data_IF_684771795546
#
_entry.id   IF_684771795546
#
_cell.length_a   1.000
_cell.length_b   1.000
_cell.length_c   1.000
_cell.angle_alpha   90.00
_cell.angle_beta   90.00
_cell.angle_gamma   90.00
#
_symmetry.space_group_name_H-M   'P 1'
#
loop_
_entity.id
_entity.type
_entity.pdbx_description
1 polymer ?
#
# COMPACT_ATOMS: atom_id res chain seq x y z
N UNK A 1 30.82 -1.56 -3.77
CA UNK A 1 30.45 -0.41 -3.09
C UNK A 1 31.32 0.10 -2.28
N UNK A 2 31.94 1.86 -2.41
CA UNK A 2 32.55 2.34 -1.93
C UNK A 2 32.46 2.89 -0.17
N UNK A 3 32.65 2.68 0.87
CA UNK A 3 32.40 3.31 2.15
C UNK A 3 32.26 4.90 1.82
N UNK A 4 30.99 5.74 2.19
CA UNK A 4 30.52 6.62 2.27
C UNK A 4 30.08 6.95 3.89
N UNK A 5 30.28 8.49 3.88
CA UNK A 5 29.49 9.14 5.40
C UNK A 5 27.87 8.92 4.46
N UNK A 6 27.22 8.63 5.41
CA UNK A 6 25.69 8.81 6.01
C UNK A 6 25.13 10.51 5.58
N UNK A 7 24.14 10.44 4.84
CA UNK A 7 23.49 11.80 4.67
C UNK A 7 22.90 11.73 6.47
N UNK A 8 22.94 13.18 7.05
CA UNK A 8 22.85 13.72 7.99
C UNK A 8 23.75 13.49 9.15
N UNK A 9 24.60 12.83 8.69
CA UNK A 9 26.07 13.26 9.30
C UNK A 9 26.65 14.60 9.73
N UNK A 10 27.40 14.79 10.83
CA UNK A 10 27.62 16.31 11.30
C UNK A 10 29.15 15.91 12.22
N UNK A 11 29.67 17.22 11.30
CA UNK A 11 31.29 17.17 12.01
C UNK A 11 31.59 18.81 12.21
N UNK A 12 32.04 18.81 13.89
CA UNK A 12 32.32 20.48 14.58
C UNK A 12 33.86 20.48 14.31
N UNK A 13 34.61 21.22 13.82
CA UNK A 13 35.70 21.90 13.93
C UNK A 13 36.01 23.28 14.23
N UNK A 14 37.19 22.96 15.07
CA UNK A 14 37.56 24.90 15.88
C UNK A 14 37.61 25.68 14.79
N UNK A 15 37.58 27.10 15.47
CA UNK A 15 37.74 28.39 14.16
C UNK A 15 39.06 28.04 13.91
N UNK A 16 39.28 29.13 12.48
CA UNK A 16 40.24 29.08 12.29
C UNK A 16 40.95 27.79 10.97
N UNK A 17 40.41 27.12 10.58
CA UNK A 17 40.99 25.86 10.02
C UNK A 17 40.73 25.68 8.25
N UNK A 18 39.51 27.13 7.74
CA UNK A 18 39.24 27.23 6.87
C UNK A 18 38.81 28.37 6.18
N UNK A 19 39.26 29.08 5.12
CA UNK A 19 38.35 30.70 4.80
C UNK A 19 37.08 30.34 4.36
N UNK A 20 36.48 31.23 4.76
CA UNK A 20 34.89 31.73 3.72
C UNK A 20 34.80 31.20 2.07
N UNK A 21 35.39 31.61 1.40
CA UNK A 21 35.82 31.32 0.32
C UNK A 21 35.62 29.96 -0.21
N UNK A 22 36.46 29.23 0.00
CA UNK A 22 36.72 27.50 0.25
C UNK A 22 35.22 27.37 1.03
N UNK A 23 34.65 27.43 1.77
CA UNK A 23 33.23 27.21 2.75
C UNK A 23 32.31 27.18 1.51
N UNK A 24 31.88 28.68 0.89
CA UNK A 24 31.22 28.66 -0.08
C UNK A 24 31.36 28.37 -1.33
N UNK A 25 32.34 27.63 -1.50
CA UNK A 25 32.56 27.13 -3.02
C UNK A 25 32.21 25.73 -2.86
N UNK A 26 32.37 24.85 -1.37
CA UNK A 26 31.65 23.21 -1.35
C UNK A 26 30.53 23.40 -0.78
N UNK A 27 29.66 24.67 -0.60
CA UNK A 27 28.54 24.41 -0.67
C UNK A 27 27.45 24.32 -2.06
N UNK A 28 28.34 25.29 -3.00
CA UNK A 28 27.77 24.97 -4.04
C UNK A 28 28.13 23.88 -4.87
N UNK A 29 29.24 23.90 -4.65
CA UNK A 29 30.12 22.61 -5.76
C UNK A 29 30.31 20.72 -5.19
N UNK A 30 29.42 20.94 -3.69
CA UNK A 30 29.74 19.89 -2.97
C UNK A 30 31.34 19.37 -2.81
N UNK A 31 31.44 18.52 -1.73
CA UNK A 31 32.66 17.60 -1.65
C UNK A 31 32.98 15.85 -1.91
N UNK A 32 34.24 15.55 -2.64
CA UNK A 32 34.77 14.38 -2.72
C UNK A 32 34.27 13.67 -4.52
N UNK A 33 33.78 12.72 -4.71
CA UNK A 33 34.27 12.56 -5.82
C UNK A 33 32.87 12.42 -6.45
N UNK A 34 32.16 11.66 -6.34
CA UNK A 34 30.91 11.26 -6.72
C UNK A 34 29.38 12.43 -6.88
N UNK A 35 30.31 13.74 -6.87
CA UNK A 35 29.15 14.97 -7.30
C UNK A 35 27.93 14.70 -8.09
N UNK A 36 27.96 14.06 -9.29
CA UNK A 36 27.13 14.32 -10.00
C UNK A 36 26.15 13.36 -9.72
N UNK A 37 26.21 12.60 -9.06
CA UNK A 37 25.44 11.13 -8.93
C UNK A 37 24.59 11.57 -7.25
N UNK A 38 25.05 12.65 -6.73
CA UNK A 38 23.94 13.38 -5.71
C UNK A 38 24.79 13.21 -4.38
N UNK A 39 26.19 12.09 -4.57
CA UNK A 39 27.04 12.32 -3.26
C UNK A 39 27.69 14.02 -2.96
N UNK A 40 28.19 13.91 -1.55
CA UNK A 40 29.26 14.94 -1.36
C UNK A 40 28.35 16.18 -1.40
N UNK A 41 26.78 16.71 -0.71
CA UNK A 41 26.61 17.76 -0.12
C UNK A 41 26.33 18.05 0.87
N UNK A 42 27.12 18.93 1.41
CA UNK A 42 27.40 20.10 2.42
C UNK A 42 26.71 21.09 2.74
N UNK A 43 26.38 20.96 4.16
CA UNK A 43 25.87 22.30 4.63
C UNK A 43 26.08 22.70 5.68
N UNK A 44 26.68 24.10 6.09
CA UNK A 44 27.46 24.82 6.95
C UNK A 44 26.68 25.36 7.82
N UNK A 45 26.92 25.46 9.39
CA UNK A 45 25.58 26.58 10.04
C UNK A 45 24.74 26.38 10.00
N UNK A 46 23.69 25.62 8.71
CA UNK A 46 22.39 25.24 9.19
C UNK A 46 21.40 26.20 10.01
N UNK A 47 22.11 26.13 11.38
CA UNK A 47 21.63 27.11 12.52
C UNK A 47 22.81 27.73 13.08
N UNK A 48 22.35 29.10 12.82
CA UNK A 48 23.48 30.22 13.22
C UNK A 48 22.92 30.38 14.96
N UNK A 49 22.01 29.94 16.18
CA UNK A 49 21.75 30.52 17.42
C UNK A 49 22.34 29.43 18.34
N UNK A 50 23.33 29.95 18.91
CA UNK A 50 24.15 29.65 20.19
C UNK A 50 23.07 28.84 21.16
N UNK A 51 21.76 28.71 21.04
CA UNK A 51 20.81 27.84 21.77
C UNK A 51 19.86 27.83 21.10
N UNK A 52 19.37 26.77 21.21
CA UNK A 52 18.00 26.18 20.92
C UNK A 52 16.88 26.21 21.71
N UNK A 53 16.02 27.45 21.91
CA UNK A 53 14.89 27.43 22.55
C UNK A 53 13.92 25.93 22.72
N UNK A 54 14.09 24.97 23.10
CA UNK A 54 12.61 24.21 23.29
C UNK A 54 11.10 24.82 23.76
N UNK A 55 10.77 25.37 22.35
CA UNK A 55 9.38 26.25 23.04
C UNK A 55 8.41 24.75 22.98
N UNK A 56 8.19 24.03 24.43
CA UNK A 56 7.39 23.37 25.09
C UNK A 56 6.12 23.61 25.10
N UNK A 57 5.98 24.93 25.15
CA UNK A 57 4.24 25.33 25.14
C UNK A 57 4.39 26.45 23.94
N UNK A 58 4.11 25.67 23.09
CA UNK A 58 3.34 26.02 21.99
C UNK A 58 2.51 24.97 21.01
N UNK A 59 2.32 24.00 21.60
CA UNK A 59 1.06 23.49 20.84
C UNK A 59 -0.07 23.60 20.72
N UNK A 60 -0.38 24.71 21.21
CA UNK A 60 -2.07 25.82 20.98
C UNK A 60 -1.62 27.05 20.24
N UNK A 61 -1.91 27.03 18.50
CA UNK A 61 -3.07 26.57 17.80
C UNK A 61 -2.52 25.89 16.91
N UNK A 62 -3.52 25.08 16.31
CA UNK A 62 -3.37 24.88 14.69
C UNK A 62 -3.84 25.87 14.82
N UNK A 63 -2.94 26.95 13.20
CA UNK A 63 -2.99 28.02 12.47
C UNK A 63 -4.47 28.05 12.41
N UNK A 64 -5.65 28.94 12.59
CA UNK A 64 -6.62 28.88 12.32
C UNK A 64 -7.06 28.24 10.59
N UNK A 65 -7.90 27.02 10.84
CA UNK A 65 -8.13 26.31 9.53
C UNK A 65 -7.86 27.35 8.49
N UNK A 66 -7.10 27.67 7.72
CA UNK A 66 -6.77 28.87 6.59
C UNK A 66 -7.90 28.06 5.99
N UNK A 67 -9.42 29.48 5.99
CA UNK A 67 -10.44 28.92 5.51
C UNK A 67 -10.54 28.82 4.26
N UNK A 68 -10.44 27.98 3.62
CA UNK A 68 -9.79 27.12 2.65
C UNK A 68 -10.13 28.52 1.51
N UNK A 69 -9.10 29.14 0.94
CA UNK A 69 -9.81 30.37 -0.04
C UNK A 69 -10.31 29.39 -1.16
N UNK A 70 -11.63 29.71 -1.41
CA UNK A 70 -12.05 28.49 -2.01
C UNK A 70 -11.25 27.65 -3.09
N UNK A 71 -10.69 26.79 -3.11
CA UNK A 71 -9.38 25.91 -4.01
C UNK A 71 -9.57 26.42 -5.46
N UNK A 72 -8.61 27.11 -6.05
CA UNK A 72 -8.73 27.39 -7.70
C UNK A 72 -9.64 26.35 -8.16
N UNK A 73 -10.52 26.10 -9.48
CA UNK A 73 -11.08 24.83 -9.49
C UNK A 73 -9.60 23.82 -10.16
N UNK A 74 -8.68 24.67 -10.61
CA UNK A 74 -7.09 23.54 -11.04
C UNK A 74 -6.62 23.20 -9.87
N UNK A 75 -6.78 23.33 -8.27
CA UNK A 75 -6.18 23.33 -7.54
C UNK A 75 -7.15 22.71 -6.62
N UNK A 76 -8.11 22.33 -6.88
CA UNK A 76 -9.32 21.49 -6.15
C UNK A 76 -9.21 20.00 -7.20
N UNK A 77 -8.95 20.10 -8.45
CA UNK A 77 -8.77 19.00 -9.46
C UNK A 77 -7.59 18.43 -9.17
N UNK A 78 -6.31 18.99 -8.64
CA UNK A 78 -5.26 18.83 -8.27
C UNK A 78 -5.32 17.76 -6.72
N UNK A 79 -6.14 18.54 -6.27
CA UNK A 79 -6.18 18.13 -4.76
C UNK A 79 -6.91 16.75 -5.11
N UNK A 80 -8.36 16.30 -5.67
CA UNK A 80 -8.85 15.43 -6.25
C UNK A 80 -7.99 13.94 -6.51
N UNK A 81 -7.22 14.41 -7.44
CA UNK A 81 -6.08 13.39 -7.96
C UNK A 81 -5.36 12.72 -7.13
N UNK A 82 -4.55 13.68 -6.36
CA UNK A 82 -3.74 13.50 -4.89
C UNK A 82 -4.27 12.35 -3.83
N UNK A 83 -5.63 13.04 -4.08
CA UNK A 83 -6.16 12.20 -2.52
C UNK A 83 -6.82 10.87 -3.38
N UNK A 84 -6.69 10.53 -4.01
CA UNK A 84 -7.31 9.29 -5.20
C UNK A 84 -6.21 8.46 -5.10
N UNK A 85 -4.76 9.11 -6.03
CA UNK A 85 -3.60 8.51 -5.83
C UNK A 85 -3.23 7.92 -4.80
N UNK A 86 -3.25 8.85 -3.66
CA UNK A 86 -2.80 8.61 -2.23
C UNK A 86 -3.81 7.23 -1.61
N UNK A 87 -5.51 7.01 -1.87
CA UNK A 87 -6.05 6.07 -1.61
C UNK A 87 -6.12 5.16 -2.08
N UNK A 88 -5.29 4.70 -3.29
CA UNK A 88 -4.66 3.53 -4.66
C UNK A 88 -3.19 3.18 -3.85
N UNK A 89 -2.49 3.85 -3.52
CA UNK A 89 -1.33 3.53 -2.75
C UNK A 89 -1.94 2.64 -1.52
N UNK A 90 -2.94 3.12 -0.80
CA UNK A 90 -2.63 2.95 0.55
C UNK A 90 -3.23 1.00 0.62
N UNK A 91 -4.40 1.56 -0.75
CA UNK A 91 -4.94 -0.19 -0.66
C UNK A 91 -3.98 -0.78 -1.10
N UNK A 92 -2.88 -0.51 -2.48
CA UNK A 92 -2.38 -1.27 -2.76
C UNK A 92 -1.04 -2.10 -1.62
N UNK A 93 -0.57 -1.23 -0.67
CA UNK A 93 -0.15 -1.40 0.59
C UNK A 93 -0.89 -2.44 1.16
N UNK A 94 -1.97 -1.97 1.86
CA UNK A 94 -2.74 -3.22 2.12
C UNK A 94 -3.29 -4.85 1.73
N UNK A 95 -3.77 -4.09 0.18
CA UNK A 95 -3.58 -5.65 -0.56
C UNK A 95 -1.92 -6.50 -0.67
N UNK A 96 -0.84 -6.27 -0.56
CA UNK A 96 0.28 -6.87 -0.01
C UNK A 96 0.23 -7.21 1.15
N UNK A 97 -0.49 -6.59 2.30
CA UNK A 97 0.19 -6.89 4.03
C UNK A 97 -1.34 -8.22 3.84
N UNK A 98 -2.56 -8.09 2.96
CA UNK A 98 -3.05 -9.17 3.49
C UNK A 98 -2.82 -10.41 2.67
N UNK A 99 -2.20 -10.81 1.68
CA UNK A 99 -2.25 -11.50 0.74
C UNK A 99 -0.62 -12.44 1.22
N UNK A 100 0.27 -12.10 2.00
CA UNK A 100 1.22 -12.48 2.67
C UNK A 100 0.97 -13.77 4.02
N UNK A 101 -0.03 -13.20 5.16
CA UNK A 101 -0.49 -14.25 5.13
C UNK A 101 -1.16 -15.21 5.60
N UNK A 102 -2.35 -15.60 4.12
CA UNK A 102 -3.28 -15.87 3.30
C UNK A 102 -2.93 -16.94 2.58
N UNK A 103 -3.15 -17.77 3.20
CA UNK A 103 -3.82 -19.44 2.17
C UNK A 103 -4.59 -19.89 2.35
N UNK A 104 -4.70 -21.18 1.09
CA UNK A 104 -5.62 -21.81 1.09
C UNK A 104 -4.88 -23.65 1.52
N UNK A 105 -5.96 -24.39 2.62
CA UNK A 105 -5.73 -25.31 2.79
C UNK A 105 -6.66 -26.00 1.81
N UNK A 106 -6.22 -27.36 1.65
CA UNK A 106 -6.82 -28.44 0.57
C UNK A 106 -7.27 -27.26 -0.21
N UNK A 107 -6.48 -26.94 -1.04
CA UNK A 107 -6.82 -25.95 -2.49
C UNK A 107 -8.01 -27.03 -3.53
N UNK A 108 -9.16 -26.61 -4.10
CA UNK A 108 -9.94 -27.39 -5.22
C UNK A 108 -8.03 -27.04 -6.68
N UNK A 109 -8.87 -28.12 -7.56
CA UNK A 109 -7.99 -28.50 -8.20
C UNK A 109 -8.08 -27.15 -9.30
N UNK A 110 -6.22 -26.92 -9.57
CA UNK A 110 -6.09 -25.82 -10.56
C UNK A 110 -6.77 -25.26 -11.74
N UNK A 111 -7.51 -26.30 -12.07
CA UNK A 111 -8.48 -25.95 -13.39
C UNK A 111 -10.27 -24.98 -12.98
N UNK A 112 -10.19 -25.40 -11.34
CA UNK A 112 -11.45 -24.45 -10.72
C UNK A 112 -10.79 -23.25 -10.14
N UNK A 113 -9.43 -23.36 -9.81
CA UNK A 113 -9.05 -22.26 -9.05
C UNK A 113 -8.26 -20.95 -10.41
N UNK A 114 -8.67 -21.54 -11.64
CA UNK A 114 -7.90 -20.81 -13.02
C UNK A 114 -9.52 -20.05 -13.41
N UNK A 115 -11.10 -21.15 -13.44
CA UNK A 115 -11.99 -20.49 -13.70
C UNK A 115 -12.67 -20.11 -13.04
N UNK A 116 -12.37 -19.45 -11.78
CA UNK A 116 -12.74 -18.98 -10.92
C UNK A 116 -11.99 -17.38 -11.28
N UNK A 117 -10.86 -17.47 -11.22
CA UNK A 117 -10.51 -15.99 -11.90
C UNK A 117 -10.71 -15.85 -12.76
N UNK A 118 -11.33 -16.49 -14.14
CA UNK A 118 -11.35 -15.83 -15.31
C UNK A 118 -13.26 -14.96 -14.88
N UNK A 119 -13.79 -15.82 -14.23
CA UNK A 119 -15.26 -15.25 -13.62
C UNK A 119 -14.95 -13.86 -13.17
N UNK A 120 -14.02 -14.15 -11.55
CA UNK A 120 -13.51 -12.61 -10.75
C UNK A 120 -13.30 -11.36 -11.52
N UNK A 121 -12.55 -11.61 -13.00
CA UNK A 121 -12.13 -10.55 -13.89
C UNK A 121 -13.18 -10.34 -14.66
N UNK A 122 -14.18 -10.88 -14.80
CA UNK A 122 -15.41 -10.75 -16.00
C UNK A 122 -16.92 -10.15 -14.84
N UNK A 123 -16.60 -10.15 -13.59
CA UNK A 123 -17.39 -9.43 -12.78
C UNK A 123 -16.76 -8.49 -12.74
N UNK A 124 -15.33 -8.25 -12.31
CA UNK A 124 -14.91 -6.93 -12.41
C UNK A 124 -14.88 -5.95 -13.56
N UNK A 125 -14.65 -6.30 -14.88
CA UNK A 125 -14.98 -5.66 -15.69
C UNK A 125 -16.49 -5.16 -16.12
N UNK A 126 -17.17 -6.15 -15.88
CA UNK A 126 -18.66 -5.67 -15.77
C UNK A 126 -19.68 -5.18 -15.04
N UNK A 127 -18.92 -4.80 -13.59
CA UNK A 127 -19.17 -4.52 -12.83
C UNK A 127 -19.92 -5.06 -11.64
N UNK A 128 -20.09 -6.36 -12.10
CA UNK A 128 -21.24 -7.14 -11.84
C UNK A 128 -20.91 -8.63 -10.47
N UNK A 129 -20.34 -8.07 -9.25
CA UNK A 129 -19.82 -9.53 -8.06
C UNK A 129 -20.94 -10.43 -8.21
N UNK A 130 -21.90 -10.45 -8.45
CA UNK A 130 -22.71 -11.48 -8.69
C UNK A 130 -22.43 -12.46 -9.43
N UNK A 131 -21.71 -12.41 -10.14
CA UNK A 131 -21.49 -13.18 -11.16
C UNK A 131 -20.19 -14.27 -10.52
N UNK A 132 -19.95 -13.92 -9.80
CA UNK A 132 -19.22 -14.85 -8.77
C UNK A 132 -19.58 -15.51 -8.04
N UNK A 133 -20.77 -14.76 -7.30
CA UNK A 133 -21.79 -15.70 -6.06
C UNK A 133 -22.48 -16.83 -7.44
N UNK A 134 -23.22 -16.46 -8.32
CA UNK A 134 -23.79 -17.29 -9.30
C UNK A 134 -22.62 -18.27 -9.54
N UNK A 135 -21.73 -18.03 -10.27
CA UNK A 135 -20.23 -19.44 -10.50
C UNK A 135 -20.78 -20.19 -9.12
N UNK A 136 -19.97 -19.60 -7.99
CA UNK A 136 -20.15 -20.52 -6.98
C UNK A 136 -21.37 -21.22 -6.69
N UNK A 137 -23.02 -21.23 -6.82
CA UNK A 137 -24.17 -21.68 -6.63
C UNK A 137 -24.40 -22.66 -7.88
N UNK A 138 -23.27 -22.42 -9.20
CA UNK A 138 -23.49 -23.47 -9.87
C UNK A 138 -22.51 -24.34 -9.86
N UNK A 139 -21.58 -24.64 -8.98
CA UNK A 139 -20.62 -25.75 -8.75
C UNK A 139 -21.64 -26.72 -8.33
N UNK A 140 -21.48 -27.95 -9.42
CA UNK A 140 -22.34 -29.18 -9.01
C UNK A 140 -21.30 -29.87 -8.30
N UNK A 141 -20.29 -30.93 -8.92
CA UNK A 141 -19.38 -31.73 -8.23
C UNK A 141 -18.32 -31.43 -7.51
N UNK A 142 -17.75 -29.84 -8.38
CA UNK A 142 -16.32 -29.26 -7.92
C UNK A 142 -17.16 -28.28 -7.13
N UNK A 143 -18.28 -28.28 -6.27
CA UNK A 143 -18.35 -27.37 -5.20
C UNK A 143 -18.25 -27.54 -3.82
N UNK A 144 -17.89 -29.08 -4.12
CA UNK A 144 -17.51 -29.78 -2.55
C UNK A 144 -16.11 -29.59 -1.98
N UNK A 145 -15.39 -29.60 -3.59
CA UNK A 145 -13.75 -28.27 -3.68
C UNK A 145 -13.65 -27.25 -2.78
N UNK A 146 -14.40 -26.74 -3.10
CA UNK A 146 -14.74 -25.38 -2.68
C UNK A 146 -15.25 -25.29 -0.99
N UNK A 147 -16.19 -25.95 -0.52
CA UNK A 147 -16.04 -26.48 0.74
C UNK A 147 -15.80 -26.99 1.91
N UNK A 148 -14.70 -28.36 1.03
CA UNK A 148 -13.63 -28.02 1.80
C UNK A 148 -12.63 -27.78 2.25
N UNK A 149 -12.33 -26.59 0.98
CA UNK A 149 -11.06 -26.26 0.85
C UNK A 149 -11.37 -24.60 2.12
N UNK A 150 -9.80 -24.32 2.96
CA UNK A 150 -10.05 -23.36 4.00
C UNK A 150 -9.06 -22.56 3.68
N UNK A 151 -9.50 -20.94 4.00
CA UNK A 151 -8.91 -19.80 3.68
C UNK A 151 -8.32 -19.27 5.29
N UNK A 152 -6.95 -19.51 5.63
CA UNK A 152 -6.76 -18.82 6.64
C UNK A 152 -4.96 -18.45 6.99
N UNK A 153 -4.86 -18.35 7.71
CA UNK A 153 -3.29 -18.06 7.98
C UNK A 153 -2.58 -19.07 7.68
N UNK A 154 -0.53 -18.85 7.51
CA UNK A 154 -0.17 -19.87 6.75
C UNK A 154 0.18 -20.87 7.90
N UNK A 155 -0.31 -20.34 9.38
CA UNK A 155 -0.41 -21.42 10.82
C UNK A 155 -1.33 -21.99 10.90
N UNK A 156 -2.39 -21.58 10.35
CA UNK A 156 -4.00 -22.25 10.54
C UNK A 156 -4.09 -23.29 10.08
N UNK A 157 -3.25 -24.34 9.76
CA UNK A 157 -4.06 -25.91 9.12
C UNK A 157 -5.71 -26.41 10.07
N UNK A 158 -6.29 -26.70 9.41
CA UNK A 158 -7.81 -26.78 9.59
C UNK A 158 -8.37 -25.94 10.43
N UNK A 159 -7.84 -24.64 10.70
CA UNK A 159 -8.95 -23.88 11.52
C UNK A 159 -9.36 -22.20 10.90
N UNK A 160 -8.88 -22.35 9.27
CA UNK A 160 -9.48 -21.51 8.33
C UNK A 160 -11.18 -21.56 8.28
N UNK A 161 -11.42 -19.91 7.75
CA UNK A 161 -13.19 -20.16 6.81
C UNK A 161 -12.78 -21.00 5.92
N UNK A 162 -13.89 -21.63 5.86
CA UNK A 162 -14.24 -22.83 3.84
C UNK A 162 -14.02 -21.34 3.18
N UNK A 163 -13.78 -21.76 2.17
CA UNK A 163 -13.77 -20.81 0.69
C UNK A 163 -14.75 -20.51 0.15
N UNK A 164 -15.70 -21.86 0.41
CA UNK A 164 -17.08 -21.19 -0.12
C UNK A 164 -17.31 -20.32 0.36
N UNK A 165 -17.82 -21.07 1.70
CA UNK A 165 -18.01 -19.33 2.90
C UNK A 165 -17.53 -18.11 2.68
N UNK A 166 -16.21 -18.28 2.96
CA UNK A 166 -15.79 -16.79 2.52
C UNK A 166 -15.72 -16.09 1.55
N UNK A 167 -15.74 -16.87 0.82
CA UNK A 167 -15.63 -16.06 -0.68
C UNK A 167 -17.61 -15.47 -0.83
N UNK A 168 -18.87 -16.23 -0.41
CA UNK A 168 -19.97 -16.11 -0.34
C UNK A 168 -20.29 -14.90 0.71
N UNK A 169 -19.74 -14.82 1.78
CA UNK A 169 -19.74 -13.69 2.46
C UNK A 169 -18.95 -12.53 2.53
N UNK A 170 -17.67 -12.77 1.57
CA UNK A 170 -16.70 -11.91 1.03
C UNK A 170 -17.47 -11.15 0.11
N UNK A 171 -17.98 -11.50 -0.54
CA UNK A 171 -18.49 -10.58 -2.21
C UNK A 171 -19.74 -10.38 -1.86
N UNK A 172 -20.47 -10.95 -0.86
CA UNK A 172 -21.98 -10.66 -0.85
C UNK A 172 -22.44 -10.31 -0.07
N UNK A 173 -21.66 -9.83 1.11
CA UNK A 173 -21.52 -9.13 2.14
C UNK A 173 -20.23 -8.02 2.44
N UNK A 174 -19.94 -7.84 1.17
CA UNK A 174 -18.48 -7.26 1.23
C UNK A 174 -17.37 -7.51 2.80
N UNK A 175 -17.25 -8.83 3.64
CA UNK A 175 -16.09 -8.51 4.28
C UNK A 175 -14.86 -8.93 3.91
N UNK A 176 -14.63 -9.31 3.09
CA UNK A 176 -13.35 -9.10 2.17
C UNK A 176 -12.67 -7.52 2.05
N UNK A 177 -13.70 -7.06 2.20
CA UNK A 177 -13.27 -5.70 1.73
C UNK A 177 -13.00 -5.12 3.50
N UNK A 178 -14.39 -5.75 4.85
CA UNK A 178 -13.82 -5.16 5.83
C UNK A 178 -12.64 -5.76 6.70
N UNK A 179 -12.61 -7.20 6.21
CA UNK A 179 -11.19 -7.56 6.86
C UNK A 179 -9.73 -7.27 6.74
N UNK A 180 -10.26 -7.25 5.25
CA UNK A 180 -8.50 -6.99 4.66
C UNK A 180 -7.86 -5.84 3.95
N UNK A 181 -9.27 -5.04 3.75
CA UNK A 181 -8.95 -3.35 2.67
C UNK A 181 -9.59 -2.45 3.17
N UNK A 182 -10.10 -2.66 3.91
CA UNK A 182 -10.57 -1.10 4.96
C UNK A 182 -9.67 0.08 5.32
N UNK A 183 -9.84 0.83 5.05
CA UNK A 183 -9.03 2.07 4.76
C UNK A 183 -9.57 3.34 5.19
N UNK A 184 -8.88 4.11 5.77
CA UNK A 184 -9.81 5.47 6.84
C UNK A 184 -9.46 6.72 4.76
N UNK A 185 -10.18 7.32 4.27
CA UNK A 185 -10.09 7.82 3.05
C UNK A 185 -8.85 9.06 3.42
N UNK A 186 -8.26 9.04 2.49
CA UNK A 186 -7.35 10.25 3.06
C UNK A 186 -7.68 11.71 2.36
N UNK A 187 -7.29 12.77 3.26
CA UNK A 187 -7.65 14.02 2.88
C UNK A 187 -6.08 14.88 2.93
N UNK A 188 -7.01 15.47 1.34
CA UNK A 188 -5.60 16.21 1.12
C UNK A 188 -6.25 17.88 0.47
N UNK A 189 -5.76 18.88 1.17
CA UNK A 189 -6.27 20.19 0.92
C UNK A 189 -8.17 20.65 1.17
N UNK A 190 -8.04 19.82 2.17
CA UNK A 190 -9.77 19.87 2.34
C UNK A 190 -10.53 18.92 1.32
N UNK A 191 -10.28 18.15 0.68
CA UNK A 191 -10.92 17.06 -0.51
C UNK A 191 -10.25 15.67 -0.07
N UNK A 192 -11.82 15.14 0.33
CA UNK A 192 -11.12 13.52 0.88
C UNK A 192 -11.59 12.49 -0.43
N UNK A 193 -10.56 11.95 -0.62
CA UNK A 193 -10.77 10.46 -1.63
C UNK A 193 -12.30 9.61 -1.02
N UNK A 194 -13.11 9.22 -2.75
CA UNK A 194 -14.00 8.52 -2.58
C UNK A 194 -13.86 7.07 -2.73
N UNK A 195 -14.30 6.18 -1.84
CA UNK A 195 -14.55 4.67 -2.12
C UNK A 195 -15.64 4.43 -2.42
N UNK A 196 -15.66 4.21 -3.76
CA UNK A 196 -16.80 3.77 -4.91
C UNK A 196 -16.91 2.17 -4.99
N UNK A 197 -18.35 1.98 -5.03
CA UNK A 197 -18.67 0.56 -4.83
C UNK A 197 -17.13 -0.36 -6.35
N UNK A 198 -16.94 -0.05 -7.51
CA UNK A 198 -16.36 -0.02 -7.94
C UNK A 198 -14.97 -0.66 -7.93
N UNK A 199 -14.62 0.36 -6.87
CA UNK A 199 -12.71 0.21 -6.63
C UNK A 199 -13.11 -0.78 -5.39
N UNK A 200 -13.86 -1.38 -4.34
CA UNK A 200 -14.13 -2.29 -3.76
C UNK A 200 -14.07 -3.65 -4.10
N UNK A 201 -14.93 -3.29 -5.28
CA UNK A 201 -14.95 -4.42 -6.00
C UNK A 201 -13.51 -5.05 -6.82
N UNK A 202 -12.54 -3.86 -7.09
CA UNK A 202 -11.64 -4.20 -7.99
C UNK A 202 -10.52 -4.41 -7.03
N UNK A 203 -10.65 -3.91 -5.82
CA UNK A 203 -9.63 -4.53 -5.07
C UNK A 203 -9.68 -6.21 -4.41
N UNK A 204 -11.22 -6.15 -4.33
CA UNK A 204 -11.83 -7.33 -3.52
C UNK A 204 -11.07 -8.72 -4.87
N UNK A 205 -11.09 -8.21 -6.23
CA UNK A 205 -11.21 -9.43 -7.57
C UNK A 205 -9.05 -9.76 -7.22
N UNK A 206 -8.47 -8.13 -7.08
CA UNK A 206 -6.96 -8.09 -6.79
C UNK A 206 -7.04 -9.10 -5.42
N UNK A 207 -7.34 -9.49 -4.61
CA UNK A 207 -7.19 -10.22 -3.86
C UNK A 207 -7.05 -11.58 -3.59
N UNK A 208 -8.56 -11.69 -4.18
CA UNK A 208 -8.94 -12.90 -5.02
C UNK A 208 -7.85 -13.32 -5.69
N UNK A 209 -7.59 -12.59 -6.78
CA UNK A 209 -7.11 -13.41 -7.63
C UNK A 209 -5.06 -13.26 -7.31
N UNK A 210 -4.83 -12.89 -6.45
CA UNK A 210 -3.46 -12.77 -6.10
C UNK A 210 -2.98 -14.00 -5.19
N UNK A 211 -3.91 -14.24 -4.17
CA UNK A 211 -4.97 -15.60 -3.93
C UNK A 211 -4.68 -16.95 -4.05
N UNK A 212 -5.42 -16.73 -5.41
CA UNK A 212 -5.47 -17.91 -6.33
C UNK A 212 -4.10 -18.45 -7.30
N UNK A 213 -3.41 -17.54 -7.43
CA UNK A 213 -2.32 -17.35 -8.06
C UNK A 213 -1.28 -18.12 -7.34
N UNK A 214 -1.09 -17.54 -5.73
CA UNK A 214 0.05 -17.85 -4.81
C UNK A 214 -0.32 -19.43 -4.72
N UNK A 215 -1.90 -19.69 -4.28
CA UNK A 215 -2.09 -21.16 -4.33
C UNK A 215 -1.68 -22.01 -5.37
N UNK A 216 -2.05 -21.44 -6.22
CA UNK A 216 -1.15 -22.53 -7.55
C UNK A 216 0.42 -22.48 -7.75
N UNK A 217 0.61 -21.79 -7.73
CA UNK A 217 2.23 -21.75 -7.53
C UNK A 217 3.07 -22.35 -6.57
N UNK A 218 2.04 -22.47 -5.21
CA UNK A 218 2.32 -23.05 -4.39
C UNK A 218 2.38 -24.74 -3.84
N UNK A 219 1.55 -25.05 -4.66
CA UNK A 219 1.51 -26.76 -5.21
C UNK A 219 1.99 -27.22 -6.27
N UNK A 220 2.08 -26.31 -6.88
CA UNK A 220 3.73 -26.32 -8.16
C UNK A 220 4.94 -26.65 -7.63
N UNK A 221 5.18 -25.54 -6.96
CA UNK A 221 6.62 -25.87 -6.06
C UNK A 221 6.73 -26.85 -5.06
N UNK A 222 5.24 -27.25 -4.43
CA UNK A 222 5.44 -28.26 -2.93
C UNK A 222 4.98 -30.00 -3.69
N UNK A 223 4.90 -30.00 -4.86
CA UNK A 223 4.81 -31.02 -5.77
C UNK A 223 5.51 -31.79 -6.39
N UNK A 224 6.65 -30.85 -6.77
CA UNK A 224 8.21 -31.50 -7.18
C UNK A 224 9.02 -32.60 -6.30
N UNK A 225 8.38 -32.77 -4.95
CA UNK A 225 9.73 -33.60 -4.19
C UNK A 225 8.54 -35.11 -4.31
#
# INVERSE_FOLDING_TARGET
QAPALQAGSVFVYPPGGIDEATLRKYLVEGIGERRLDGFGRVAINLNKQETLNKNIDTIREVPPVVSVESLSEESRELACRLAARRLKNMLDQRLLKAIDPLSIDNPPENAQLNRLREVARQAWYKGMPELILNHLKNLRAAGEQFKRARVGGKSARGEGKRLYTWLNEGIGQEKIWADYLEVRPPRIAGVTAEITKALKLEYTVRLLEALLRKTIRERQEGGAL
#
